data_IF_016819498431
#
_entry.id   IF_016819498431
#
_cell.length_a   1.000
_cell.length_b   1.000
_cell.length_c   1.000
_cell.angle_alpha   90.00
_cell.angle_beta   90.00
_cell.angle_gamma   90.00
#
_symmetry.space_group_name_H-M   'P 1'
#
loop_
_entity.id
_entity.type
_entity.pdbx_description
1 polymer ?
#
# COMPACT_ATOMS: atom_id res chain seq x y z
N UNK A 1 -0.19 22.58 4.67
CA UNK A 1 0.57 21.45 5.24
C UNK A 1 1.47 21.93 4.35
N UNK A 2 2.87 22.46 4.74
CA UNK A 2 3.84 22.68 4.73
C UNK A 2 5.17 21.98 4.22
N UNK A 3 6.15 22.43 3.70
CA UNK A 3 7.64 21.65 3.65
C UNK A 3 7.86 20.79 4.74
N UNK A 4 7.71 21.59 5.87
CA UNK A 4 8.07 21.09 7.38
C UNK A 4 7.15 19.87 7.75
N UNK A 5 6.06 20.21 7.70
CA UNK A 5 4.63 19.22 8.18
C UNK A 5 4.93 17.64 7.41
N UNK A 6 5.84 17.98 5.93
CA UNK A 6 6.20 16.26 5.14
C UNK A 6 7.18 16.17 5.93
N UNK A 7 8.41 16.64 6.00
CA UNK A 7 10.00 16.55 6.86
C UNK A 7 9.45 15.73 8.01
N UNK A 8 8.89 16.22 8.91
CA UNK A 8 8.40 15.99 10.32
C UNK A 8 7.46 14.53 10.31
N UNK A 9 6.88 14.33 9.43
CA UNK A 9 5.92 13.13 9.30
C UNK A 9 7.01 12.16 8.72
N UNK A 10 8.14 12.22 7.68
CA UNK A 10 8.95 11.42 7.57
C UNK A 10 10.08 10.95 8.32
N UNK A 11 10.40 12.13 8.92
CA UNK A 11 11.15 11.73 10.56
C UNK A 11 10.58 10.65 11.06
N UNK A 12 9.38 11.17 11.48
CA UNK A 12 9.00 10.56 12.72
C UNK A 12 8.51 8.79 11.80
N UNK A 13 8.23 8.50 10.90
CA UNK A 13 7.92 7.56 10.73
C UNK A 13 9.90 6.55 10.40
N UNK A 14 10.38 7.14 9.74
CA UNK A 14 11.60 6.85 9.93
C UNK A 14 12.36 6.19 11.20
N UNK A 15 12.25 7.39 11.94
CA UNK A 15 12.39 6.61 13.59
C UNK A 15 11.70 5.16 13.76
N UNK A 16 10.15 5.16 13.86
CA UNK A 16 9.49 4.04 14.16
C UNK A 16 9.69 3.21 13.05
N UNK A 17 9.90 3.40 12.27
CA UNK A 17 10.85 2.20 11.32
C UNK A 17 12.27 1.85 11.65
N UNK A 18 12.92 2.39 12.19
CA UNK A 18 14.28 1.61 12.68
C UNK A 18 15.47 2.43 11.58
N UNK A 19 14.67 2.97 10.57
CA UNK A 19 15.80 3.86 9.53
C UNK A 19 16.40 4.31 9.60
N UNK A 20 16.49 5.23 10.79
CA UNK A 20 17.08 6.80 10.95
C UNK A 20 17.32 6.68 12.76
N UNK A 21 18.45 7.19 13.32
CA UNK A 21 18.78 7.60 14.46
C UNK A 21 17.78 8.65 15.05
N UNK A 22 17.80 9.00 16.26
CA UNK A 22 17.18 10.09 16.55
C UNK A 22 18.25 11.49 16.71
N UNK A 23 19.44 11.63 15.67
CA UNK A 23 20.34 12.45 15.85
C UNK A 23 19.63 13.94 15.14
N UNK A 24 19.13 13.78 14.32
CA UNK A 24 18.75 15.12 13.28
C UNK A 24 17.30 14.72 13.63
N UNK A 25 16.77 15.25 14.79
CA UNK A 25 15.67 15.53 14.52
C UNK A 25 14.52 16.79 15.30
N UNK A 26 15.39 18.05 15.40
CA UNK A 26 15.00 19.12 15.69
C UNK A 26 13.92 19.86 15.08
N UNK A 27 13.56 19.45 14.26
CA UNK A 27 11.90 19.82 13.44
C UNK A 27 10.83 19.25 14.08
N UNK A 28 11.25 17.88 14.80
CA UNK A 28 10.42 18.11 15.50
C UNK A 28 10.47 18.07 17.03
N UNK A 29 11.14 18.41 17.26
CA UNK A 29 11.33 19.11 18.97
C UNK A 29 10.35 20.45 18.99
N UNK A 30 10.79 21.33 18.01
CA UNK A 30 10.07 22.06 17.76
C UNK A 30 8.74 22.62 17.81
N UNK A 31 8.04 21.29 17.27
CA UNK A 31 6.31 21.27 17.21
C UNK A 31 5.83 21.64 18.27
N UNK A 32 4.76 22.74 18.22
CA UNK A 32 3.60 23.01 19.17
C UNK A 32 2.83 22.12 19.61
N UNK A 33 1.91 21.87 20.57
CA UNK A 33 0.83 20.70 20.50
C UNK A 33 -0.37 21.01 19.32
N UNK A 34 -0.75 21.42 18.85
CA UNK A 34 -1.51 22.20 17.40
C UNK A 34 -0.72 21.26 16.65
N UNK A 35 0.54 21.42 16.63
CA UNK A 35 1.41 21.15 14.98
C UNK A 35 1.13 19.87 15.76
N UNK A 36 1.86 18.81 16.70
CA UNK A 36 1.86 17.25 16.84
C UNK A 36 0.09 16.66 16.87
N UNK A 37 -0.84 16.87 17.20
CA UNK A 37 -2.04 16.96 16.75
C UNK A 37 -2.66 16.87 15.27
N UNK A 38 -2.23 17.95 14.31
CA UNK A 38 -2.25 17.97 13.06
C UNK A 38 -1.24 16.61 12.45
N UNK A 39 -0.29 16.65 12.58
CA UNK A 39 1.04 15.51 12.29
C UNK A 39 0.37 13.80 12.26
N UNK A 40 -0.06 13.68 13.98
CA UNK A 40 -0.94 12.40 14.22
C UNK A 40 -1.84 12.21 13.40
N UNK A 41 -2.71 12.89 12.83
CA UNK A 41 -4.09 13.31 12.07
C UNK A 41 -3.95 12.87 11.31
N UNK A 42 -2.62 13.30 10.42
CA UNK A 42 -2.42 12.91 9.22
C UNK A 42 -1.87 11.50 9.05
N UNK A 43 -1.25 10.99 10.20
CA UNK A 43 -0.50 10.12 9.92
C UNK A 43 -1.96 8.49 10.09
N UNK A 44 -2.83 9.36 11.08
CA UNK A 44 -3.83 8.56 10.74
C UNK A 44 -4.98 8.27 9.92
N UNK A 45 -4.88 9.48 8.84
CA UNK A 45 -5.42 9.21 7.80
C UNK A 45 -4.88 8.94 6.61
N UNK A 46 -3.38 8.56 6.81
CA UNK A 46 -2.55 8.05 6.07
C UNK A 46 -2.51 6.70 5.93
N UNK A 47 -2.86 5.67 7.33
CA UNK A 47 -2.76 4.48 7.55
C UNK A 47 -0.91 4.07 8.36
N UNK A 48 -0.60 5.16 8.80
CA UNK A 48 0.39 4.74 9.25
C UNK A 48 0.56 5.46 10.89
N UNK A 49 -0.47 5.96 11.56
CA UNK A 49 -0.34 6.31 12.73
C UNK A 49 0.60 5.32 14.31
N UNK A 50 0.52 4.07 14.06
CA UNK A 50 1.20 2.89 14.57
C UNK A 50 2.77 3.65 14.55
N UNK A 51 3.44 3.27 13.49
CA UNK A 51 4.64 3.64 13.06
C UNK A 51 5.03 5.08 13.47
N UNK A 52 3.84 6.01 13.38
CA UNK A 52 4.52 7.18 13.82
C UNK A 52 4.24 7.79 15.23
N UNK A 53 3.22 6.65 16.29
CA UNK A 53 3.33 6.41 17.70
C UNK A 53 4.52 5.77 17.66
N UNK A 54 5.28 4.66 17.54
CA UNK A 54 6.41 3.95 17.63
C UNK A 54 7.77 5.20 17.50
N UNK A 55 7.93 5.99 16.29
CA UNK A 55 8.77 7.49 16.33
C UNK A 55 8.60 8.35 17.02
N UNK A 56 6.86 8.44 17.42
CA UNK A 56 7.20 9.53 18.59
C UNK A 56 7.94 9.25 19.92
N UNK A 57 7.84 7.60 20.25
CA UNK A 57 8.42 7.07 21.83
C UNK A 57 9.78 6.83 21.31
N UNK A 58 10.66 6.25 20.54
CA UNK A 58 12.08 6.83 20.11
C UNK A 58 12.29 8.10 20.27
N UNK A 59 11.48 9.19 19.90
CA UNK A 59 11.85 10.37 20.36
C UNK A 59 12.02 10.70 21.80
N UNK A 60 10.93 10.61 22.11
CA UNK A 60 10.67 10.84 23.49
C UNK A 60 11.85 10.44 24.51
N UNK A 61 12.21 9.01 24.45
CA UNK A 61 13.12 8.08 25.00
C UNK A 61 14.39 8.89 25.10
N UNK A 62 15.16 9.61 23.33
CA UNK A 62 16.37 10.35 23.32
C UNK A 62 15.97 11.49 24.12
N UNK A 63 14.86 12.37 23.61
CA UNK A 63 15.03 13.88 23.79
C UNK A 63 13.49 14.24 24.35
N UNK A 64 13.24 13.48 25.42
CA UNK A 64 11.94 14.32 26.68
C UNK A 64 11.87 15.63 27.13
N UNK A 65 12.59 16.00 27.28
CA UNK A 65 13.44 17.08 27.96
C UNK A 65 13.59 18.55 26.89
N UNK A 66 13.34 18.11 25.64
CA UNK A 66 13.74 19.14 24.80
C UNK A 66 12.19 19.45 23.76
N UNK A 67 11.50 18.31 23.59
CA UNK A 67 10.16 18.53 23.77
C UNK A 67 9.73 19.70 23.97
N UNK A 68 9.70 20.87 23.00
CA UNK A 68 8.49 22.30 23.40
C UNK A 68 6.97 21.52 24.06
N UNK A 69 6.38 21.15 23.15
CA UNK A 69 4.70 21.09 23.43
C UNK A 69 4.91 20.11 24.67
N UNK A 70 5.77 19.65 25.33
CA UNK A 70 6.17 19.38 26.85
C UNK A 70 6.38 19.94 27.43
N UNK A 71 7.60 21.37 27.27
CA UNK A 71 7.69 22.11 28.65
C UNK A 71 6.84 23.06 28.54
N UNK A 72 5.83 23.19 27.44
CA UNK A 72 4.90 24.69 27.32
C UNK A 72 3.81 23.58 28.22
N UNK A 73 3.21 22.64 27.99
CA UNK A 73 1.97 22.09 28.81
C UNK A 73 1.66 20.65 28.79
N UNK A 74 2.55 20.27 29.89
CA UNK A 74 3.43 19.09 30.09
C UNK A 74 1.64 17.62 30.88
N UNK A 75 0.43 18.80 31.13
CA UNK A 75 -0.55 17.91 31.60
C UNK A 75 -1.34 17.33 30.18
N UNK A 76 -1.74 18.39 29.28
CA UNK A 76 -2.43 18.70 27.90
C UNK A 76 -1.13 17.39 27.27
N UNK A 77 0.16 17.38 26.74
CA UNK A 77 0.70 16.39 26.08
C UNK A 77 0.86 15.28 26.61
N UNK A 78 0.97 15.07 28.25
CA UNK A 78 0.50 13.72 28.85
C UNK A 78 -0.84 12.67 28.74
N UNK A 79 -2.32 13.63 28.50
CA UNK A 79 -3.25 12.82 27.73
C UNK A 79 -3.47 12.98 26.68
N UNK A 80 -2.73 13.76 25.67
CA UNK A 80 -2.85 13.53 24.11
C UNK A 80 -2.33 12.12 23.83
N UNK A 81 -0.62 12.13 24.83
CA UNK A 81 0.21 10.82 24.51
C UNK A 81 -0.75 9.47 25.01
N UNK A 82 -1.03 9.44 25.82
CA UNK A 82 -1.99 8.27 26.37
C UNK A 82 -3.33 7.77 25.61
N UNK A 83 -4.00 9.00 24.57
CA UNK A 83 -4.82 8.68 23.73
C UNK A 83 -4.36 7.70 22.91
N UNK A 84 -3.02 8.45 22.07
CA UNK A 84 -2.39 7.79 20.84
C UNK A 84 -1.97 6.47 21.39
N UNK A 85 -1.48 6.14 22.36
CA UNK A 85 -1.20 4.79 23.09
C UNK A 85 -2.18 3.87 23.06
N UNK A 86 -3.77 4.25 23.60
CA UNK A 86 -5.28 3.82 23.02
C UNK A 86 -5.01 3.29 21.88
N UNK A 87 -5.49 4.33 21.19
CA UNK A 87 -5.33 4.08 19.50
C UNK A 87 -4.56 3.28 19.05
N UNK A 88 -3.12 2.80 19.45
CA UNK A 88 -2.10 1.63 19.17
C UNK A 88 -2.41 0.48 19.64
N UNK A 89 -3.04 0.20 20.90
CA UNK A 89 -3.57 -1.34 21.49
C UNK A 89 -4.81 -0.99 20.29
N UNK A 90 -5.38 -0.49 19.46
CA UNK A 90 -6.38 -0.89 18.97
C UNK A 90 -6.15 -2.04 17.91
N UNK A 91 -5.12 -0.66 17.13
CA UNK A 91 -4.71 -1.37 15.73
C UNK A 91 -3.73 -2.64 16.05
N UNK A 92 -3.14 -3.02 17.45
CA UNK A 92 -2.42 -4.21 17.34
C UNK A 92 -4.05 -5.00 17.64
N UNK A 93 -4.69 -4.75 18.41
CA UNK A 93 -5.98 -6.05 18.83
C UNK A 93 -6.98 -6.52 17.14
N UNK A 94 -6.97 -5.23 16.64
CA UNK A 94 -6.89 -5.84 14.89
C UNK A 94 -6.85 -6.73 13.88
N UNK A 95 -5.42 -6.33 14.18
CA UNK A 95 -4.15 -7.39 13.72
C UNK A 95 -3.76 -8.92 14.48
N UNK A 96 -4.13 -8.73 15.38
CA UNK A 96 -4.35 -10.20 16.55
C UNK A 96 -5.82 -10.71 15.85
N UNK A 97 -6.80 -10.16 16.14
CA UNK A 97 -8.17 -10.57 15.24
C UNK A 97 -8.28 -11.04 13.75
N UNK A 98 -7.34 -10.32 13.13
CA UNK A 98 -7.40 -10.04 11.27
C UNK A 98 -6.24 -11.59 11.49
N UNK A 99 -5.05 -11.66 11.86
CA UNK A 99 -4.61 -13.09 12.00
C UNK A 99 -5.12 -14.07 12.45
N UNK A 100 -6.47 -13.79 13.78
CA UNK A 100 -7.25 -15.44 13.85
C UNK A 100 -7.88 -15.81 12.51
N UNK A 101 -8.63 -14.90 12.40
CA UNK A 101 -9.46 -14.83 11.16
C UNK A 101 -8.84 -16.04 9.83
N UNK A 102 -7.69 -15.25 9.60
CA UNK A 102 -6.92 -16.01 8.25
C UNK A 102 -6.24 -17.12 8.84
N UNK A 103 -5.83 -17.32 10.04
CA UNK A 103 -5.58 -18.93 10.47
C UNK A 103 -6.69 -19.65 10.49
N UNK A 104 -8.26 -19.84 10.71
CA UNK A 104 -9.18 -20.14 10.86
C UNK A 104 -9.66 -20.66 9.23
N UNK A 105 -9.61 -19.96 8.52
CA UNK A 105 -10.52 -20.09 6.98
C UNK A 105 -9.11 -20.39 6.86
N UNK A 106 -7.46 -20.25 6.73
CA UNK A 106 -6.69 -21.26 5.94
C UNK A 106 -6.88 -22.68 6.55
N UNK A 107 -6.84 -23.02 7.78
CA UNK A 107 -7.44 -24.41 8.12
C UNK A 107 -8.48 -24.97 7.54
N UNK A 108 -9.64 -24.50 7.08
CA UNK A 108 -10.96 -24.90 7.06
C UNK A 108 -10.93 -25.36 5.64
N UNK A 109 -10.12 -24.46 4.97
CA UNK A 109 -10.02 -24.46 3.29
C UNK A 109 -8.56 -25.64 2.90
N UNK A 110 -7.54 -25.82 4.09
CA UNK A 110 -6.72 -26.75 4.04
C UNK A 110 -7.18 -28.16 4.38
N UNK A 111 -8.36 -27.96 4.87
CA UNK A 111 -9.35 -29.78 5.23
C UNK A 111 -9.51 -29.85 4.04
N UNK A 112 -10.24 -29.64 3.34
CA UNK A 112 -10.57 -29.46 1.83
C UNK A 112 -9.59 -29.56 0.68
N UNK A 113 -8.53 -29.42 1.20
CA UNK A 113 -7.32 -29.96 0.16
C UNK A 113 -7.11 -28.28 -0.36
N UNK A 114 -7.66 -27.16 -0.24
CA UNK A 114 -7.18 -25.85 -0.95
C UNK A 114 -6.32 -24.88 -0.29
N UNK A 115 -5.15 -24.33 -1.06
CA UNK A 115 -4.09 -23.47 -0.20
C UNK A 115 -4.82 -21.92 -0.53
N UNK A 116 -4.69 -21.51 0.46
CA UNK A 116 -4.74 -20.09 0.72
C UNK A 116 -3.50 -18.97 0.95
N UNK A 117 -2.68 -18.23 -0.12
CA UNK A 117 -2.21 -17.44 -0.64
C UNK A 117 -2.77 -15.80 -0.03
N UNK A 118 -2.27 -15.21 0.74
CA UNK A 118 -2.48 -13.73 1.38
C UNK A 118 -1.52 -12.82 0.58
N UNK A 119 -1.83 -12.26 -0.10
CA UNK A 119 -1.04 -11.12 -1.27
C UNK A 119 -0.67 -9.73 -1.12
N UNK A 120 -1.62 -9.28 0.52
CA UNK A 120 -0.84 -7.51 0.76
C UNK A 120 -1.39 -7.86 2.39
N UNK A 121 -1.98 -7.20 3.24
CA UNK A 121 -2.25 -7.19 4.53
C UNK A 121 -1.32 -8.01 5.15
N UNK A 122 -1.83 -8.81 6.02
CA UNK A 122 -0.43 -10.00 7.03
C UNK A 122 0.63 -10.23 6.09
N UNK A 123 0.55 -10.41 5.00
CA UNK A 123 2.21 -10.82 4.19
C UNK A 123 2.88 -9.41 4.11
N UNK A 124 2.75 -8.18 3.78
CA UNK A 124 3.32 -7.68 3.84
C UNK A 124 3.70 -7.12 5.29
N UNK A 125 2.73 -7.49 6.14
CA UNK A 125 3.31 -6.78 8.16
C UNK A 125 4.67 -7.68 8.47
N UNK A 126 4.82 -8.96 7.53
CA UNK A 126 5.71 -9.48 8.12
C UNK A 126 7.19 -8.98 7.85
N UNK A 127 7.07 -7.99 7.27
CA UNK A 127 8.67 -7.03 6.59
C UNK A 127 8.37 -5.55 7.51
N UNK A 128 7.77 -5.39 8.71
CA UNK A 128 7.94 -4.66 9.56
C UNK A 128 8.65 -4.86 10.66
N UNK A 129 9.11 -3.88 11.40
CA UNK A 129 9.74 -4.23 12.77
C UNK A 129 9.25 -4.78 13.68
N UNK A 130 7.35 -4.11 13.62
CA UNK A 130 6.43 -4.27 14.46
C UNK A 130 5.14 -4.62 13.74
N UNK A 131 5.22 -6.39 13.03
CA UNK A 131 4.23 -6.37 12.08
C UNK A 131 2.87 -6.38 12.81
N UNK A 132 2.56 -5.97 14.07
CA UNK A 132 1.16 -5.32 14.32
C UNK A 132 0.95 -3.87 14.43
N UNK A 133 2.18 -3.20 13.99
CA UNK A 133 1.90 -2.03 13.63
C UNK A 133 1.71 -1.45 12.42
N UNK A 134 1.80 -2.35 11.30
CA UNK A 134 1.25 -2.45 10.16
C UNK A 134 -0.02 -2.34 10.11
N UNK A 135 -0.73 -1.31 9.89
CA UNK A 135 -2.71 -0.60 9.63
C UNK A 135 -3.23 -1.88 8.64
N UNK A 136 -4.59 -2.62 9.25
CA UNK A 136 -4.94 -3.66 8.34
C UNK A 136 -6.18 -2.74 7.51
N UNK A 137 -6.81 -3.35 6.71
CA UNK A 137 -7.52 -3.59 5.86
C UNK A 137 -8.36 -4.52 5.37
N UNK A 138 -9.13 -5.11 4.22
CA UNK A 138 -9.71 -6.37 4.09
C UNK A 138 -8.55 -7.07 3.62
N UNK A 139 -8.47 -8.79 3.90
CA UNK A 139 -8.06 -9.72 3.52
C UNK A 139 -7.72 -9.91 2.13
N UNK A 140 -7.27 -9.81 1.80
CA UNK A 140 -6.89 -10.57 0.60
C UNK A 140 -6.52 -11.27 0.26
N UNK A 141 -7.20 -12.66 -0.64
CA UNK A 141 -6.60 -13.97 -1.01
C UNK A 141 -6.82 -14.43 -2.28
N UNK A 142 -5.90 -15.19 -2.35
CA UNK A 142 -5.74 -16.43 -4.13
C UNK A 142 -6.18 -17.64 -3.52
N UNK A 143 -6.96 -18.82 -3.62
CA UNK A 143 -7.36 -19.92 -3.75
C UNK A 143 -6.50 -20.67 -4.47
N UNK A 144 -5.58 -20.34 -5.45
CA UNK A 144 -5.16 -21.22 -6.59
C UNK A 144 -6.53 -21.61 -7.75
N UNK A 145 -7.67 -21.19 -7.78
CA UNK A 145 -8.61 -21.52 -8.72
C UNK A 145 -9.87 -22.05 -8.31
N UNK A 146 -9.86 -22.45 -6.94
CA UNK A 146 -10.54 -22.61 -6.10
C UNK A 146 -11.79 -21.89 -5.26
N UNK A 147 -11.59 -20.54 -6.06
CA UNK A 147 -12.41 -19.50 -4.97
C UNK A 147 -13.91 -19.68 -5.03
N UNK A 148 -14.69 -20.32 -5.91
CA UNK A 148 -15.93 -20.84 -5.84
C UNK A 148 -16.19 -21.55 -4.93
N UNK A 149 -15.42 -22.79 -4.98
CA UNK A 149 -15.37 -23.82 -4.03
C UNK A 149 -15.13 -23.31 -2.38
N UNK A 150 -14.00 -22.60 -2.35
CA UNK A 150 -13.58 -21.69 -0.89
C UNK A 150 -14.89 -21.09 -0.66
N UNK A 151 -15.84 -20.13 -1.43
CA UNK A 151 -16.53 -19.64 -1.10
C UNK A 151 -17.98 -20.24 -0.36
N UNK A 152 -18.42 -21.48 -1.21
CA UNK A 152 -19.04 -22.77 -0.69
C UNK A 152 -18.67 -23.14 0.67
N UNK A 153 -17.52 -23.50 0.74
CA UNK A 153 -16.79 -24.19 2.31
C UNK A 153 -17.01 -22.90 3.25
N UNK A 154 -16.75 -21.63 3.14
CA UNK A 154 -16.80 -20.13 4.06
C UNK A 154 -18.07 -20.23 4.56
N UNK A 155 -18.74 -20.24 3.21
CA UNK A 155 -21.09 -20.25 3.57
C UNK A 155 -21.51 -21.16 4.57
N UNK A 156 -20.87 -22.61 4.59
CA UNK A 156 -20.98 -24.04 5.17
C UNK A 156 -20.50 -23.95 6.88
N UNK A 157 -19.55 -22.47 6.90
CA UNK A 157 -18.62 -22.50 8.17
C UNK A 157 -19.36 -21.60 8.62
N UNK A 158 -20.54 -20.31 8.48
CA UNK A 158 -21.48 -19.42 8.58
C UNK A 158 -21.05 -17.90 8.38
N UNK A 159 -19.97 -18.08 7.10
CA UNK A 159 -19.59 -16.71 6.44
C UNK A 159 -20.95 -16.41 6.10
N UNK A 160 -20.87 -14.93 5.56
CA UNK A 160 -21.61 -14.12 4.47
C UNK A 160 -20.92 -14.41 3.17
N UNK A 161 -21.44 -14.63 2.35
CA UNK A 161 -20.76 -14.53 0.88
C UNK A 161 -21.57 -13.74 -0.14
N UNK A 162 -21.12 -12.18 -0.98
CA UNK A 162 -21.90 -12.12 -1.85
C UNK A 162 -20.54 -12.07 -2.73
N UNK A 163 -21.03 -11.57 -3.98
CA UNK A 163 -20.24 -11.36 -5.38
C UNK A 163 -20.15 -10.47 -5.53
N UNK A 164 -19.16 -9.20 -5.27
CA UNK A 164 -19.00 -8.26 -5.90
C UNK A 164 -18.09 -8.02 -6.86
N UNK A 165 -18.89 -8.48 -8.06
CA UNK A 165 -17.90 -8.39 -9.80
C UNK A 165 -16.70 -9.47 -9.90
N UNK A 166 -16.62 -9.55 -11.07
CA UNK A 166 -15.86 -10.69 -11.52
C UNK A 166 -14.25 -10.62 -11.41
N UNK A 167 -14.16 -10.38 -10.68
CA UNK A 167 -12.68 -9.79 -10.04
C UNK A 167 -12.65 -10.81 -8.45
N UNK A 168 -13.58 -10.47 -7.63
CA UNK A 168 -13.56 -11.54 -6.07
C UNK A 168 -14.72 -11.37 -5.54
N UNK A 169 -15.07 -12.42 -4.50
CA UNK A 169 -16.42 -12.29 -3.75
C UNK A 169 -15.61 -12.10 -2.25
N UNK A 170 -16.67 -11.29 -1.88
CA UNK A 170 -16.58 -10.89 -0.73
C UNK A 170 -17.42 -11.77 0.08
N UNK A 171 -16.29 -12.20 1.32
CA UNK A 171 -16.51 -12.74 2.54
C UNK A 171 -16.78 -11.84 3.85
N UNK A 172 -17.91 -12.10 4.25
CA UNK A 172 -17.92 -11.64 6.00
C UNK A 172 -17.96 -12.32 6.77
N UNK A 173 -16.82 -12.61 7.31
CA UNK A 173 -16.53 -13.67 8.83
C UNK A 173 -15.86 -13.09 10.02
N UNK A 174 -16.75 -13.08 11.23
CA UNK A 174 -16.28 -12.36 12.09
C UNK A 174 -15.68 -11.58 12.06
N UNK A 175 -16.54 -10.61 11.65
CA UNK A 175 -16.41 -8.90 11.84
C UNK A 175 -14.93 -8.44 10.77
N UNK A 176 -14.20 -8.90 10.14
CA UNK A 176 -13.18 -9.17 9.39
C UNK A 176 -14.03 -9.90 8.03
N UNK A 177 -13.86 -8.60 6.16
CA UNK A 177 -14.07 -8.97 4.95
C UNK A 177 -12.59 -9.40 4.84
N UNK A 178 -13.18 -10.14 3.72
CA UNK A 178 -12.37 -11.12 2.82
C UNK A 178 -12.72 -10.82 1.33
N UNK A 179 -11.44 -10.35 0.71
CA UNK A 179 -11.68 -10.33 -0.54
C UNK A 179 -10.76 -11.76 -1.52
N UNK A 180 -11.68 -12.61 -1.28
CA UNK A 180 -11.29 -14.08 -2.69
C UNK A 180 -11.44 -13.90 -3.55
N UNK A 181 -10.09 -13.64 -4.30
CA UNK A 181 -9.73 -13.15 -5.46
C UNK A 181 -9.93 -14.45 -6.83
N UNK A 182 -11.16 -13.84 -7.87
CA UNK A 182 -10.84 -14.95 -8.85
C UNK A 182 -10.04 -14.33 -10.17
N UNK A 183 -9.17 -12.85 -10.14
CA UNK A 183 -8.14 -12.72 -10.50
C UNK A 183 -7.34 -11.59 -9.53
N UNK A 184 -6.01 -12.17 -10.20
CA UNK A 184 -5.09 -10.90 -9.10
C UNK A 184 -5.18 -9.39 -9.55
N UNK A 185 -4.91 -9.29 -11.16
CA UNK A 185 -5.32 -7.81 -11.47
C UNK A 185 -6.61 -7.25 -12.50
N UNK A 186 -6.64 -6.62 -12.66
CA UNK A 186 -7.72 -5.91 -13.78
C UNK A 186 -7.68 -6.51 -14.80
N UNK A 187 -8.29 -7.76 -15.04
CA UNK A 187 -8.07 -8.35 -16.85
C UNK A 187 -8.89 -7.49 -17.76
N UNK A 188 -10.24 -7.14 -17.67
CA UNK A 188 -11.05 -6.25 -18.85
C UNK A 188 -10.39 -5.18 -19.92
N UNK A 189 -10.88 -5.53 -20.60
CA UNK A 189 -10.78 -4.69 -21.59
C UNK A 189 -9.41 -4.36 -22.34
N UNK A 190 -8.40 -4.95 -22.13
CA UNK A 190 -6.95 -5.59 -22.57
C UNK A 190 -6.39 -6.36 -22.93
N UNK A 191 -5.70 -6.96 -24.06
CA UNK A 191 -5.09 -8.04 -24.23
C UNK A 191 -3.70 -8.18 -23.53
N UNK A 192 -2.86 -6.77 -23.06
CA UNK A 192 -2.14 -6.69 -22.05
C UNK A 192 -1.88 -6.98 -20.29
N UNK A 193 -3.88 -6.21 -20.25
CA UNK A 193 -4.00 -6.52 -18.55
C UNK A 193 -4.40 -8.13 -18.38
N UNK A 194 -4.68 -9.08 -19.61
CA UNK A 194 -5.05 -10.38 -19.62
C UNK A 194 -3.36 -11.37 -19.51
N UNK A 195 -2.51 -10.55 -20.30
CA UNK A 195 -1.10 -10.81 -20.54
C UNK A 195 -0.65 -10.72 -18.91
N UNK A 196 -0.51 -9.57 -18.59
CA UNK A 196 0.09 -9.94 -16.81
C UNK A 196 -0.43 -10.41 -15.85
N UNK A 197 -2.24 -10.53 -16.06
CA UNK A 197 -2.83 -11.97 -15.28
C UNK A 197 -1.92 -13.12 -15.26
N UNK A 198 -1.82 -13.80 -16.39
CA UNK A 198 -1.20 -14.80 -16.77
C UNK A 198 0.37 -14.86 -16.57
N UNK A 199 0.86 -13.95 -16.13
CA UNK A 199 2.51 -13.83 -15.85
C UNK A 199 2.41 -13.96 -13.90
N UNK A 200 1.65 -13.38 -13.77
CA UNK A 200 1.38 -13.13 -12.36
C UNK A 200 0.53 -14.65 -11.37
N UNK A 201 0.07 -15.49 -12.23
CA UNK A 201 -0.40 -16.44 -11.97
C UNK A 201 0.58 -17.47 -12.30
N UNK A 202 1.75 -17.52 -13.31
CA UNK A 202 2.79 -18.01 -13.82
C UNK A 202 3.74 -18.05 -12.36
N UNK A 203 4.05 -16.97 -12.01
CA UNK A 203 5.04 -17.00 -10.96
C UNK A 203 4.70 -17.42 -9.47
N UNK A 204 3.29 -17.29 -9.52
CA UNK A 204 2.58 -18.05 -8.07
C UNK A 204 2.49 -19.40 -8.23
N UNK A 205 2.33 -19.77 -9.47
CA UNK A 205 2.32 -21.17 -9.48
C UNK A 205 3.22 -22.53 -9.59
N UNK A 206 4.34 -21.42 -10.30
CA UNK A 206 5.72 -21.63 -10.19
C UNK A 206 7.15 -21.80 -9.00
N UNK A 207 6.60 -20.86 -7.72
CA UNK A 207 7.21 -20.64 -6.73
C UNK A 207 6.59 -21.20 -5.10
N UNK A 208 7.84 -21.28 -4.62
CA UNK A 208 7.69 -21.52 -3.36
C UNK A 208 6.86 -20.94 -2.22
N UNK A 209 6.23 -20.83 -1.60
CA UNK A 209 5.34 -19.88 -0.80
C UNK A 209 5.79 -20.42 0.82
N UNK A 210 5.73 -18.93 1.23
CA UNK A 210 6.00 -19.57 2.70
C UNK A 210 4.82 -18.89 3.99
N UNK A 211 4.72 -19.76 4.82
CA UNK A 211 3.39 -19.70 5.88
C UNK A 211 3.69 -18.73 6.83
N UNK A 212 2.87 -17.57 6.40
CA UNK A 212 2.82 -16.50 7.34
C UNK A 212 2.45 -17.17 9.11
N UNK A 213 3.59 -16.41 9.62
CA UNK A 213 3.37 -16.74 11.22
C UNK A 213 2.23 -16.23 12.12
N UNK A 214 1.86 -17.21 12.58
CA UNK A 214 0.03 -16.85 13.45
C UNK A 214 -1.08 -16.57 12.44
N UNK A 215 -0.73 -17.12 11.21
CA UNK A 215 -1.70 -17.27 10.70
C UNK A 215 -2.08 -18.24 9.39
N UNK A 216 -2.39 -19.61 10.96
CA UNK A 216 -2.51 -20.94 10.29
C UNK A 216 -1.81 -21.65 9.38
N UNK A 217 -2.65 -21.97 8.05
CA UNK A 217 -1.89 -22.27 6.62
C UNK A 217 -1.81 -21.27 5.16
N UNK A 218 -2.20 -19.96 5.91
CA UNK A 218 -2.28 -19.32 5.44
C UNK A 218 -0.85 -18.89 4.70
N UNK A 219 -0.24 -18.83 3.44
CA UNK A 219 1.01 -18.49 2.70
C UNK A 219 1.31 -16.71 2.68
N UNK A 220 2.19 -16.30 2.14
CA UNK A 220 2.85 -14.93 1.66
C UNK A 220 3.63 -15.51 0.27
N UNK A 221 3.00 -14.78 -1.01
CA UNK A 221 3.78 -14.65 -2.06
C UNK A 221 5.28 -14.51 -2.01
N UNK A 222 5.56 -14.90 -2.96
CA UNK A 222 7.41 -14.81 -3.34
C UNK A 222 7.78 -13.48 -3.39
N UNK A 223 9.06 -13.40 -2.92
CA UNK A 223 9.46 -11.58 -2.83
C UNK A 223 9.53 -11.21 -4.55
N UNK A 224 9.28 -12.18 -5.62
CA UNK A 224 9.30 -11.88 -7.17
C UNK A 224 8.23 -11.60 -7.27
N UNK A 225 7.29 -12.08 -6.76
CA UNK A 225 6.02 -11.73 -7.22
C UNK A 225 5.36 -10.76 -6.23
N UNK A 226 5.93 -10.68 -5.64
CA UNK A 226 5.66 -9.38 -4.21
C UNK A 226 5.85 -8.02 -5.11
N UNK A 227 7.35 -8.05 -5.49
CA UNK A 227 7.68 -6.84 -6.28
C UNK A 227 6.77 -6.80 -7.55
N UNK A 228 6.69 -7.74 -8.46
CA UNK A 228 5.64 -7.27 -9.41
C UNK A 228 4.68 -6.80 -9.22
N UNK A 229 3.74 -7.45 -7.97
CA UNK A 229 2.35 -7.11 -7.14
C UNK A 229 2.65 -5.60 -7.15
N UNK A 230 3.40 -5.87 -6.11
CA UNK A 230 3.01 -4.43 -5.12
C UNK A 230 3.43 -2.86 -5.91
N UNK A 231 3.83 -2.88 -7.40
CA UNK A 231 4.32 -2.39 -8.33
C UNK A 231 2.53 -1.71 -9.17
N UNK A 232 2.24 -3.00 -9.52
CA UNK A 232 1.26 -3.06 -10.10
C UNK A 232 0.04 -2.38 -9.37
N UNK A 233 0.06 -2.88 -8.27
CA UNK A 233 -1.16 -2.60 -7.03
C UNK A 233 -1.14 -0.98 -6.80
N UNK A 234 0.24 -1.09 -6.13
CA UNK A 234 0.61 0.69 -6.20
C UNK A 234 0.08 1.59 -7.45
N UNK A 235 0.41 1.57 -8.08
CA UNK A 235 0.01 2.44 -9.73
C UNK A 235 -1.61 2.30 -10.13
N UNK A 236 -1.81 1.59 -9.93
CA UNK A 236 -3.51 1.03 -9.64
C UNK A 236 -4.46 1.95 -8.90
N UNK A 237 -4.05 1.78 -7.92
CA UNK A 237 -4.16 2.57 -6.49
C UNK A 237 -4.17 4.19 -7.13
N UNK A 238 -3.31 4.87 -7.52
CA UNK A 238 -2.24 5.77 -7.24
C UNK A 238 -2.66 6.23 -8.48
N UNK A 239 -3.31 5.48 -9.65
CA UNK A 239 -4.56 6.67 -11.02
C UNK A 239 -5.88 6.62 -10.39
N UNK A 240 -6.49 5.62 -9.77
CA UNK A 240 -7.99 5.15 -8.95
C UNK A 240 -8.21 6.25 -7.93
N UNK A 241 -7.34 6.19 -6.70
CA UNK A 241 -7.73 6.33 -5.19
C UNK A 241 -7.00 7.72 -5.17
N UNK A 242 -5.81 7.59 -5.31
CA UNK A 242 -4.32 8.33 -4.67
C UNK A 242 -4.10 7.07 -3.80
N UNK A 243 -2.56 7.61 -3.78
CA UNK A 243 -1.62 6.86 -2.86
C UNK A 243 -1.66 7.08 -1.80
N UNK A 244 -1.44 6.24 -0.66
CA UNK A 244 -1.67 6.20 0.86
C UNK A 244 0.03 5.67 0.76
N UNK A 245 0.49 6.88 2.36
CA UNK A 245 1.78 6.36 2.65
C UNK A 245 1.67 4.82 2.93
N UNK A 246 0.87 3.87 3.92
CA UNK A 246 0.78 3.11 3.86
C UNK A 246 1.18 2.42 2.44
N UNK A 247 0.97 2.38 1.30
CA UNK A 247 1.38 1.95 0.36
C UNK A 247 3.31 2.18 0.28
N UNK A 248 3.34 3.16 0.25
CA UNK A 248 4.97 3.77 0.46
C UNK A 248 6.00 3.16 1.31
N UNK A 249 4.96 2.84 2.29
CA UNK A 249 5.87 2.43 3.18
C UNK A 249 5.79 0.36 3.24
N UNK A 250 4.89 0.01 2.50
CA UNK A 250 4.71 -1.53 1.96
C UNK A 250 6.00 -1.87 1.15
N UNK A 251 6.45 -1.20 0.21
CA UNK A 251 7.19 -1.21 -0.78
C UNK A 251 8.60 -0.56 0.08
N UNK A 252 8.79 0.50 0.72
CA UNK A 252 10.05 0.62 1.31
C UNK A 252 10.22 -0.25 1.94
N UNK A 253 9.36 -0.59 3.11
CA UNK A 253 9.98 -2.19 3.85
C UNK A 253 10.22 -3.54 2.84
N UNK A 254 9.52 -3.66 1.77
CA UNK A 254 9.35 -5.12 0.80
C UNK A 254 11.05 -4.76 0.43
N UNK A 255 11.54 -3.60 -0.20
CA UNK A 255 13.12 -3.08 -0.30
C UNK A 255 14.11 -3.21 0.48
N UNK A 256 13.53 -2.97 1.57
CA UNK A 256 14.42 -2.98 3.05
C UNK A 256 14.71 -4.74 3.21
N UNK A 257 14.06 -5.53 3.25
CA UNK A 257 13.97 -6.98 3.32
C UNK A 257 14.31 -7.96 2.24
N UNK A 258 13.51 -8.00 1.24
CA UNK A 258 13.80 -8.92 0.34
C UNK A 258 13.73 -8.34 -0.83
N UNK A 259 14.63 -7.19 -1.32
CA UNK A 259 14.96 -6.89 -2.77
C UNK A 259 16.30 -7.97 -3.17
N UNK A 260 16.61 -8.92 -2.44
CA UNK A 260 18.23 -9.36 -2.39
C UNK A 260 17.64 -10.87 -2.81
N UNK A 261 16.31 -11.05 -2.77
CA UNK A 261 15.95 -12.25 -3.99
C UNK A 261 15.04 -12.05 -4.69
N UNK A 262 14.90 -10.99 -5.10
CA UNK A 262 14.24 -10.27 -6.64
C UNK A 262 15.28 -10.56 -7.67
N UNK A 263 14.77 -11.34 -8.72
CA UNK A 263 15.40 -11.21 -9.89
C UNK A 263 15.65 -10.40 -10.76
N UNK A 264 16.33 -9.24 -10.48
CA UNK A 264 16.43 -7.49 -11.30
C UNK A 264 15.75 -7.22 -12.40
N UNK A 265 16.70 -8.36 -13.59
CA UNK A 265 16.08 -8.51 -14.47
C UNK A 265 15.04 -8.78 -15.20
N UNK A 266 14.51 -9.68 -14.33
CA UNK A 266 13.02 -10.53 -14.43
C UNK A 266 12.14 -9.27 -14.39
N UNK A 267 12.24 -8.48 -13.25
CA UNK A 267 11.58 -7.86 -12.66
C UNK A 267 11.35 -6.64 -13.29
N UNK A 268 12.36 -5.73 -14.17
CA UNK A 268 12.04 -4.67 -15.01
C UNK A 268 11.90 -4.73 -16.03
N UNK A 269 12.43 -6.38 -16.56
CA UNK A 269 11.57 -6.73 -18.47
C UNK A 269 10.08 -6.84 -17.95
N UNK A 270 9.16 -7.27 -16.68
CA UNK A 270 7.92 -7.25 -16.40
C UNK A 270 7.78 -5.70 -16.29
N UNK A 271 8.26 -4.83 -15.72
CA UNK A 271 7.71 -3.36 -15.45
C UNK A 271 7.74 -2.89 -17.00
N UNK A 272 8.75 -3.34 -17.65
CA UNK A 272 8.83 -2.55 -19.24
C UNK A 272 7.98 -2.65 -20.02
N UNK A 273 7.52 -4.51 -20.15
CA UNK A 273 6.37 -4.88 -20.77
C UNK A 273 4.99 -4.50 -20.72
N UNK A 274 4.86 -4.31 -19.02
CA UNK A 274 3.49 -3.72 -18.64
C UNK A 274 3.51 -2.50 -18.20
N UNK A 275 4.45 -1.26 -18.93
CA UNK A 275 4.17 -0.13 -18.50
C UNK A 275 4.61 0.77 -17.14
N UNK A 276 5.14 -0.18 -16.30
CA UNK A 276 4.93 -0.05 -14.82
C UNK A 276 6.34 0.76 -14.53
N UNK A 277 7.12 0.69 -15.68
CA UNK A 277 8.87 1.02 -15.05
C UNK A 277 9.00 2.22 -14.64
N UNK A 278 8.06 3.75 -15.23
CA UNK A 278 8.25 4.90 -14.57
C UNK A 278 7.64 5.18 -13.27
N UNK A 279 6.74 4.11 -12.85
CA UNK A 279 5.90 3.98 -11.71
C UNK A 279 6.99 3.43 -10.86
N UNK A 280 7.48 2.25 -10.64
CA UNK A 280 8.50 1.50 -10.68
C UNK A 280 9.76 2.53 -9.81
N UNK A 281 10.63 3.76 -11.07
CA UNK A 281 11.46 3.93 -10.64
C UNK A 281 11.19 5.71 -9.65
N UNK A 282 9.91 6.09 -9.83
CA UNK A 282 9.37 7.30 -8.52
C UNK A 282 9.28 6.43 -7.51
N UNK A 283 8.56 4.98 -7.49
CA UNK A 283 8.32 4.50 -5.67
C UNK A 283 10.24 4.03 -5.48
N UNK A 284 10.73 3.73 -6.53
CA UNK A 284 12.14 3.58 -5.80
C UNK A 284 12.79 4.87 -5.33
N UNK A 285 12.46 5.77 -6.08
CA UNK A 285 13.63 7.35 -5.73
C UNK A 285 12.59 7.63 -4.05
N UNK A 286 11.45 7.51 -4.07
CA UNK A 286 10.60 8.09 -2.77
C UNK A 286 11.26 7.05 -1.79
N UNK A 287 11.21 5.69 -1.57
CA UNK A 287 11.90 5.09 -0.76
C UNK A 287 13.57 5.11 -0.66
N UNK A 288 14.36 5.64 -1.44
CA UNK A 288 15.42 5.93 -1.19
C UNK A 288 15.64 7.53 -0.78
N UNK A 289 15.45 8.52 -1.30
CA UNK A 289 15.51 10.01 -1.17
C UNK A 289 14.52 10.56 0.20
N UNK A 290 13.70 10.12 -0.04
CA UNK A 290 12.09 10.39 1.28
C UNK A 290 12.42 9.90 2.53
N UNK A 291 12.88 8.21 2.50
CA UNK A 291 12.81 7.06 3.63
C UNK A 291 13.99 6.56 3.99
N UNK A 292 14.94 7.20 2.86
CA UNK A 292 15.92 6.46 3.20
C UNK A 292 16.51 5.13 3.62
N UNK A 293 15.88 4.14 2.57
CA UNK A 293 15.88 3.20 2.46
C UNK A 293 17.56 2.37 1.65
N UNK A 294 18.18 2.03 1.95
CA UNK A 294 19.32 1.52 1.13
C UNK A 294 18.73 0.45 -0.14
N UNK A 295 18.90 0.94 -1.54
CA UNK A 295 18.63 -0.67 -2.33
C UNK A 295 19.96 -0.78 -3.12
N UNK A 296 19.77 -2.25 -3.40
CA UNK A 296 21.03 -2.82 -3.95
C UNK A 296 21.01 -3.21 -5.40
N UNK A 297 19.33 -3.18 -5.94
CA UNK A 297 18.50 -2.74 -6.86
C UNK A 297 18.86 -1.30 -7.96
N UNK A 298 20.09 -1.10 -8.13
CA UNK A 298 20.74 -0.35 -8.65
C UNK A 298 20.70 0.41 -9.91
N UNK A 299 19.00 0.65 -10.20
CA UNK A 299 18.20 0.97 -11.61
C UNK A 299 19.06 2.72 -11.74
N UNK A 300 19.16 3.02 -11.23
CA UNK A 300 19.86 4.14 -11.19
C UNK A 300 21.02 4.94 -12.09
N UNK A 301 22.10 4.16 -12.30
CA UNK A 301 22.86 4.02 -13.00
C UNK A 301 23.37 3.89 -14.47
N UNK A 302 22.86 2.80 -14.81
CA UNK A 302 22.65 1.80 -16.55
C UNK A 302 21.48 2.57 -17.32
N UNK A 303 20.65 3.12 -16.68
CA UNK A 303 19.26 3.17 -17.54
C UNK A 303 19.13 4.80 -17.71
N UNK A 304 19.59 5.82 -16.87
CA UNK A 304 19.77 7.15 -16.84
C UNK A 304 20.77 7.81 -18.12
N UNK A 305 21.45 6.87 -18.84
CA UNK A 305 22.87 6.73 -19.75
C UNK A 305 22.38 6.12 -21.37
N UNK A 306 21.05 5.58 -20.93
CA UNK A 306 20.19 4.57 -22.20
C UNK A 306 19.23 5.62 -22.39
N UNK A 307 18.97 6.61 -21.80
CA UNK A 307 17.35 7.09 -21.93
C UNK A 307 17.53 8.60 -22.33
N UNK A 308 19.02 9.07 -22.77
CA UNK A 308 19.03 10.35 -22.94
C UNK A 308 18.68 10.44 -24.10
N UNK A 309 17.55 10.24 -24.81
CA UNK A 309 17.27 10.68 -26.43
C UNK A 309 15.42 10.91 -26.49
N UNK A 310 14.61 10.28 -25.65
CA UNK A 310 13.39 10.10 -25.99
C UNK A 310 12.29 10.18 -24.98
N UNK A 311 11.46 11.40 -25.00
CA UNK A 311 10.51 11.49 -24.16
C UNK A 311 11.00 13.04 -22.97
N UNK A 312 10.04 13.95 -22.99
CA UNK A 312 9.59 14.71 -22.36
C UNK A 312 9.98 14.73 -21.03
N UNK A 313 11.61 14.37 -20.58
CA UNK A 313 12.12 14.58 -18.97
C UNK A 313 11.87 15.07 -18.14
N UNK A 314 10.22 15.12 -17.27
CA UNK A 314 10.04 15.58 -16.21
C UNK A 314 10.90 14.76 -15.44
N UNK A 315 11.93 15.48 -14.40
CA UNK A 315 12.81 14.32 -13.42
C UNK A 315 12.21 13.38 -12.91
N UNK A 316 12.90 12.58 -12.57
CA UNK A 316 11.95 11.49 -11.55
C UNK A 316 11.70 12.17 -10.33
N UNK A 317 12.66 13.10 -9.74
CA UNK A 317 12.73 13.83 -8.70
C UNK A 317 11.59 14.70 -8.73
N UNK A 318 10.77 14.91 -9.69
CA UNK A 318 9.82 16.20 -9.64
C UNK A 318 8.06 15.73 -9.62
N UNK A 319 8.34 14.23 -10.30
CA UNK A 319 7.40 13.17 -10.35
C UNK A 319 7.47 12.62 -8.75
N UNK A 320 8.24 12.06 -8.34
CA UNK A 320 8.66 11.74 -7.00
C UNK A 320 7.82 13.16 -6.26
N UNK A 321 7.83 13.65 -6.20
CA UNK A 321 7.86 15.65 -5.08
C UNK A 321 5.99 15.24 -5.66
N UNK A 322 5.50 15.30 -6.89
CA UNK A 322 4.38 15.35 -7.34
C UNK A 322 3.67 14.20 -6.42
N UNK A 323 4.29 13.24 -6.77
CA UNK A 323 3.32 11.72 -6.19
C UNK A 323 3.03 11.71 -4.36
N UNK A 324 4.47 12.41 -3.82
CA UNK A 324 4.45 12.72 -2.41
C UNK A 324 3.62 13.81 -1.86
N UNK A 325 3.37 15.20 -2.91
CA UNK A 325 2.17 16.04 -2.43
C UNK A 325 0.90 15.68 -2.65
N UNK A 326 0.31 14.59 -3.92
CA UNK A 326 -0.55 14.00 -3.89
C UNK A 326 -0.97 13.09 -2.93
N UNK A 327 0.16 12.07 -2.50
CA UNK A 327 0.13 11.69 -1.36
C UNK A 327 -0.43 12.11 -0.07
N UNK A 328 0.06 13.17 0.40
CA UNK A 328 0.06 13.65 1.94
C UNK A 328 -1.02 14.91 1.64
N UNK A 329 -1.55 15.37 0.96
CA UNK A 329 -2.53 16.83 0.94
C UNK A 329 -3.69 16.55 -0.48
N UNK A 330 -3.96 15.60 -1.43
CA UNK A 330 -4.68 15.74 -2.20
C UNK A 330 -5.97 14.98 -1.02
N UNK A 331 -7.30 15.63 -0.57
CA UNK A 331 -7.89 15.04 -0.04
C UNK A 331 -8.42 13.89 -0.44
N UNK A 332 -8.64 12.93 0.08
CA UNK A 332 -9.99 11.86 0.49
C UNK A 332 -11.42 12.47 0.23
N UNK A 333 -11.08 13.65 -0.23
CA UNK A 333 -12.77 14.51 -0.50
C UNK A 333 -13.77 13.57 -1.53
N UNK A 334 -13.72 12.84 -1.83
CA UNK A 334 -14.94 12.25 -3.03
C UNK A 334 -15.39 11.37 -2.55
N UNK A 335 -14.65 10.27 -1.69
CA UNK A 335 -15.09 8.85 -1.07
C UNK A 335 -15.96 9.37 0.03
N UNK A 336 -15.73 9.79 0.59
CA UNK A 336 -16.43 10.33 2.41
C UNK A 336 -17.30 11.85 2.27
N UNK A 337 -17.48 12.04 0.86
CA UNK A 337 -18.34 13.41 0.84
C UNK A 337 -19.93 13.19 1.19
N UNK A 338 -20.30 12.05 1.56
CA UNK A 338 -21.72 11.57 1.29
C UNK A 338 -22.54 12.63 0.13
N UNK A 339 -21.62 12.58 -1.46
CA UNK A 339 -22.23 12.48 -2.45
C UNK A 339 -23.36 11.19 -2.97
N UNK A 340 -24.34 11.56 -4.19
CA UNK A 340 -24.37 10.32 -4.58
C UNK A 340 -23.18 9.84 -5.64
N UNK A 341 -23.49 8.33 -5.92
CA UNK A 341 -22.70 7.80 -6.45
C UNK A 341 -22.18 8.74 -7.94
N UNK A 342 -23.06 8.99 -8.37
CA UNK A 342 -22.87 9.61 -9.99
C UNK A 342 -22.26 11.04 -9.49
N UNK A 343 -22.52 11.61 -9.02
CA UNK A 343 -21.41 12.65 -8.32
C UNK A 343 -19.75 12.45 -8.43
N UNK A 344 -20.12 11.31 -7.57
CA UNK A 344 -18.48 10.86 -7.55
C UNK A 344 -18.09 10.41 -8.58
N UNK A 345 -18.32 10.02 -9.26
CA UNK A 345 -18.14 9.18 -10.55
C UNK A 345 -17.61 10.27 -11.80
N UNK A 346 -18.40 11.17 -12.00
CA UNK A 346 -18.44 12.37 -12.46
C UNK A 346 -16.95 13.29 -12.23
N UNK A 347 -17.06 13.53 -11.02
CA UNK A 347 -15.81 14.31 -10.44
C UNK A 347 -14.55 13.64 -10.60
N UNK A 348 -14.68 12.02 -10.30
CA UNK A 348 -13.13 11.50 -10.53
C UNK A 348 -12.76 11.49 -12.42
N UNK A 349 -14.09 11.36 -13.21
CA UNK A 349 -13.78 11.29 -14.93
C UNK A 349 -13.27 13.57 -15.04
N UNK A 350 -13.71 13.98 -14.30
CA UNK A 350 -13.40 15.44 -14.59
C UNK A 350 -11.68 15.37 -13.50
N UNK A 351 -11.74 15.42 -12.74
CA UNK A 351 -10.31 15.27 -12.15
C UNK A 351 -8.88 14.08 -13.14
N UNK A 352 -9.65 13.16 -13.60
CA UNK A 352 -8.24 12.60 -14.45
C UNK A 352 -7.99 13.42 -15.32
N UNK A 353 -8.87 13.81 -16.35
CA UNK A 353 -8.97 14.91 -17.62
C UNK A 353 -8.39 16.27 -17.20
N UNK A 354 -7.92 17.01 -15.88
CA UNK A 354 -8.05 18.25 -15.44
C UNK A 354 -6.81 17.56 -14.28
N UNK A 355 -6.97 17.70 -13.16
CA UNK A 355 -5.98 17.56 -12.43
C UNK A 355 -5.15 16.55 -11.93
N UNK A 356 -5.48 15.51 -12.13
CA UNK A 356 -5.41 14.43 -12.60
C UNK A 356 -4.01 13.84 -13.79
N UNK A 357 -4.34 14.43 -14.82
CA UNK A 357 -4.04 13.89 -15.89
C UNK A 357 -2.67 13.93 -16.45
N UNK A 358 -2.13 14.60 -15.21
CA UNK A 358 0.10 14.09 -15.09
C UNK A 358 -0.06 12.75 -14.42
N UNK A 359 -0.79 11.91 -13.95
CA UNK A 359 -0.76 10.93 -13.24
C UNK A 359 -0.50 9.73 -14.72
N UNK A 360 -1.24 10.11 -15.78
CA UNK A 360 -1.76 9.47 -16.60
C UNK A 360 -0.82 9.62 -17.85
N UNK A 361 -0.38 10.89 -17.92
CA UNK A 361 0.55 11.31 -18.76
C UNK A 361 1.99 11.05 -18.43
N UNK A 362 2.31 11.28 -17.43
CA UNK A 362 3.93 11.10 -17.03
C UNK A 362 3.99 10.11 -16.17
N UNK A 363 3.73 9.43 -15.46
CA UNK A 363 3.61 8.64 -14.88
C UNK A 363 3.30 7.00 -15.22
N UNK A 364 2.10 6.79 -15.87
CA UNK A 364 1.59 5.34 -16.34
C UNK A 364 1.88 5.79 -17.76
N UNK A 365 2.21 7.17 -18.52
CA UNK A 365 2.63 7.03 -19.92
C UNK A 365 1.00 6.15 -20.48
N UNK A 366 0.42 6.56 -20.03
CA UNK A 366 -0.93 5.93 -20.97
C UNK A 366 -2.01 7.46 -21.20
N UNK A 367 -2.36 6.85 -22.62
CA UNK A 367 -3.90 7.95 -22.88
C UNK A 367 -4.65 7.89 -21.84
N UNK A 368 -5.23 9.16 -21.35
CA UNK A 368 -6.42 8.88 -20.57
C UNK A 368 -7.57 8.50 -21.19
N UNK A 369 -8.16 9.18 -22.33
CA UNK A 369 -9.00 8.94 -22.82
C UNK A 369 -9.29 7.61 -23.50
N UNK A 370 -8.04 7.01 -23.68
CA UNK A 370 -7.57 5.28 -23.83
C UNK A 370 -8.34 4.86 -22.23
N UNK A 371 -7.90 4.96 -21.62
CA UNK A 371 -8.05 4.60 -20.23
C UNK A 371 -9.31 4.16 -19.95
N UNK A 372 -9.85 5.62 -19.58
CA UNK A 372 -11.29 6.35 -19.86
C UNK A 372 -12.56 5.15 -20.74
N UNK A 373 -12.11 4.81 -22.12
CA UNK A 373 -12.57 4.20 -22.89
C UNK A 373 -12.51 2.93 -22.57
N UNK A 374 -11.15 2.27 -22.22
CA UNK A 374 -11.02 0.78 -21.99
C UNK A 374 -11.98 0.58 -20.58
N UNK A 375 -12.05 1.43 -19.60
CA UNK A 375 -12.75 1.26 -18.49
C UNK A 375 -14.23 1.08 -18.67
N UNK A 376 -14.55 2.37 -19.32
CA UNK A 376 -15.99 2.24 -19.63
C UNK A 376 -16.67 0.85 -20.92
N UNK A 377 -15.72 0.60 -21.59
CA UNK A 377 -16.54 -0.70 -22.24
C UNK A 377 -16.08 -2.05 -21.44
N UNK A 378 -15.25 -1.93 -20.70
CA UNK A 378 -14.91 -3.10 -19.66
C UNK A 378 -16.19 -3.75 -18.92
N UNK A 379 -16.94 -1.73 -18.39
CA UNK A 379 -18.15 -2.57 -17.79
C UNK A 379 -19.46 -2.31 -19.07
N UNK A 380 -19.34 -2.11 -20.00
CA UNK A 380 -20.18 -2.07 -20.66
C UNK A 380 -20.78 -3.42 -21.37
N UNK A 381 -19.76 -4.09 -22.24
CA UNK A 381 -19.93 -5.35 -22.60
C UNK A 381 -19.56 -6.61 -22.14
N UNK A 382 -18.76 -6.56 -20.96
CA UNK A 382 -18.54 -8.04 -20.41
C UNK A 382 -19.86 -8.26 -19.34
N UNK A 383 -21.32 -8.38 -19.82
CA UNK A 383 -22.32 -8.56 -19.40
C UNK A 383 -22.47 -10.06 -19.31
N UNK A 384 -21.80 -10.62 -19.51
CA UNK A 384 -22.14 -12.32 -19.67
C UNK A 384 -20.70 -13.09 -18.95
#
# INVERSE_FOLDING_TARGET
MNEQSTQAILTLLKLGLGIQQPDNVSGLLSLSMGQWEDLMALAERQGVLAIAVDGLQVLIEAHKGEIVAVKENPAEWQMWLLENIGKLTQYEMMNRQQKKVISELSEMWAAEGIRMMVFKGQANAVLYPKPEHRSVGDIDCWLFGDAEKGDEIAKAHGAEVSFDWYRHSKIDYKGETIENHRVMSHTRGSKAKQAMENDLRFMVNGEWLTVIDGCGKAMMPSPQFNACFLTYHGLHHFLSEGLRMKQILDWAMFLQKEQDKVDRDAYWNFCRRYKLERFAEVMMYIATEYLGVETNINLTKVQLDGLKGKVNDMNIKVLAEKVMQSTLYDDDYLFNSGKSDWTVRWLLVKNMLTRDKWKYRDVAQENVLKHLWQNTTGYLFDKD
#
